data_IF_248639903185
#
_entry.id   IF_248639903185
#
_cell.length_a   1.000
_cell.length_b   1.000
_cell.length_c   1.000
_cell.angle_alpha   90.00
_cell.angle_beta   90.00
_cell.angle_gamma   90.00
#
_symmetry.space_group_name_H-M   'P 1'
#
loop_
_entity.id
_entity.type
_entity.pdbx_description
1 polymer ?
#
# COMPACT_ATOMS: atom_id res chain seq x y z
N UNK A 1 15.02 6.14 -19.94
CA UNK A 1 16.07 6.05 -18.59
C UNK A 1 15.03 6.28 -17.13
N UNK A 2 14.46 7.79 -17.51
CA UNK A 2 13.15 8.38 -16.57
C UNK A 2 12.12 7.32 -16.13
N UNK A 3 11.45 6.61 -17.32
CA UNK A 3 10.55 5.49 -17.24
C UNK A 3 10.89 4.31 -16.34
N UNK A 4 11.83 3.97 -16.69
CA UNK A 4 12.59 2.66 -16.30
C UNK A 4 12.60 2.45 -14.64
N UNK A 5 13.41 4.28 -14.10
CA UNK A 5 13.20 4.33 -12.98
C UNK A 5 12.06 4.18 -12.32
N UNK A 6 11.01 5.04 -12.69
CA UNK A 6 9.35 4.94 -12.27
C UNK A 6 9.06 3.56 -12.41
N UNK A 7 9.18 2.89 -13.11
CA UNK A 7 8.73 1.37 -13.25
C UNK A 7 9.56 0.82 -11.76
N UNK A 8 11.12 0.65 -11.83
CA UNK A 8 11.64 -0.07 -10.88
C UNK A 8 11.75 0.78 -9.34
N UNK A 9 10.81 1.75 -9.06
CA UNK A 9 10.78 2.27 -7.90
C UNK A 9 10.59 1.31 -6.69
N UNK A 10 10.91 1.40 -5.60
CA UNK A 10 11.17 0.21 -4.82
C UNK A 10 10.10 0.56 -4.23
N UNK A 11 9.14 1.14 -4.13
CA UNK A 11 8.55 1.77 -3.29
C UNK A 11 6.22 1.08 -3.68
N UNK A 12 6.56 0.12 -2.84
CA UNK A 12 5.18 -0.69 -3.72
C UNK A 12 3.78 0.16 -3.57
N UNK A 13 4.02 1.05 -2.34
CA UNK A 13 2.55 1.75 -2.12
C UNK A 13 2.25 2.84 -3.08
N UNK A 14 2.99 3.48 -4.10
CA UNK A 14 3.12 4.31 -4.70
C UNK A 14 1.71 4.90 -5.41
N UNK A 15 0.96 4.30 -5.59
CA UNK A 15 0.05 3.91 -6.17
C UNK A 15 -1.41 3.50 -5.91
N UNK A 16 -1.41 2.95 -4.59
CA UNK A 16 -2.81 1.82 -4.10
C UNK A 16 -3.55 2.81 -3.39
N UNK A 17 -5.02 2.81 -3.94
CA UNK A 17 -5.97 3.73 -3.52
C UNK A 17 -6.48 5.14 -3.90
N UNK A 18 -7.13 5.20 -4.31
CA UNK A 18 -7.24 7.16 -4.15
C UNK A 18 -7.40 7.66 -3.37
N UNK A 19 -7.88 7.08 -1.70
CA UNK A 19 -7.94 7.65 -0.89
C UNK A 19 -6.65 8.32 0.12
N UNK A 20 -5.72 6.67 -0.07
CA UNK A 20 -4.31 7.15 0.58
C UNK A 20 -3.71 7.97 -0.32
N UNK A 21 -3.46 8.62 -2.05
CA UNK A 21 -3.13 8.99 -2.54
C UNK A 21 -3.38 10.71 -2.79
N UNK A 22 -5.00 10.77 -2.43
CA UNK A 22 -5.37 12.12 -1.94
C UNK A 22 -4.82 12.63 -0.65
N UNK A 23 -4.35 12.12 0.16
CA UNK A 23 -3.58 12.01 1.59
C UNK A 23 -2.48 12.48 1.45
N UNK A 24 -1.60 12.10 -0.01
CA UNK A 24 -0.17 12.12 -0.12
C UNK A 24 0.51 11.12 0.50
N UNK A 25 0.01 10.32 0.72
CA UNK A 25 0.47 8.74 1.01
C UNK A 25 0.80 8.56 2.60
N UNK A 26 -0.02 9.70 3.50
CA UNK A 26 -0.03 9.81 4.87
C UNK A 26 -1.22 8.75 5.00
N UNK A 27 -1.21 7.13 5.34
CA UNK A 27 -1.98 6.38 5.81
C UNK A 27 -1.84 5.18 6.67
N UNK A 28 -0.50 5.40 6.79
CA UNK A 28 0.06 4.22 7.78
C UNK A 28 -0.76 4.23 9.44
N UNK A 29 -1.21 5.42 9.69
CA UNK A 29 -2.11 5.46 11.02
C UNK A 29 -3.42 5.39 10.85
N UNK A 30 -3.51 6.17 9.62
CA UNK A 30 -5.12 6.00 9.27
C UNK A 30 -6.06 4.90 9.08
N UNK A 31 -5.27 4.10 8.40
CA UNK A 31 -5.61 2.62 7.94
C UNK A 31 -6.74 2.17 8.79
N UNK A 32 -8.11 2.78 8.08
CA UNK A 32 -9.77 2.72 8.65
C UNK A 32 -10.42 1.96 7.08
N UNK A 33 -9.86 1.86 6.18
CA UNK A 33 -11.13 1.14 4.84
C UNK A 33 -10.18 0.22 4.66
N UNK A 34 -10.38 -0.31 3.19
CA UNK A 34 -10.02 -1.45 2.95
C UNK A 34 -8.39 -0.99 1.76
N UNK A 35 -8.15 0.16 1.99
CA UNK A 35 -6.66 0.08 1.24
C UNK A 35 -5.66 -0.48 2.10
N UNK A 36 -6.31 -0.31 3.52
CA UNK A 36 -5.11 -1.11 5.11
C UNK A 36 -4.74 -2.06 4.42
N UNK A 37 -5.26 -2.94 3.75
CA UNK A 37 -4.41 -4.40 3.21
C UNK A 37 -3.28 -3.99 2.90
N UNK A 38 -2.55 -3.12 2.20
CA UNK A 38 -1.11 -2.54 1.23
C UNK A 38 -0.77 -1.95 2.70
N UNK A 39 -1.50 -0.82 3.70
CA UNK A 39 -0.84 0.49 3.54
C UNK A 39 -0.39 0.00 5.31
N UNK A 40 -1.36 -0.85 6.14
CA UNK A 40 -1.01 -0.89 7.19
C UNK A 40 -2.16 -2.20 7.64
N UNK A 41 -1.65 -3.70 7.50
CA UNK A 41 -2.79 -4.55 8.00
C UNK A 41 -3.73 -4.51 9.03
N UNK A 42 -2.62 -3.81 10.28
CA UNK A 42 -3.35 -3.53 11.64
C UNK A 42 -4.63 -2.92 11.65
N UNK A 43 -4.95 -2.15 10.96
CA UNK A 43 -6.25 -1.06 10.49
C UNK A 43 -7.37 -2.19 10.28
N UNK A 44 -7.07 -3.13 9.63
CA UNK A 44 -8.28 -4.36 9.38
C UNK A 44 -9.66 -4.65 10.32
N UNK A 45 -8.88 -4.88 11.45
CA UNK A 45 -9.81 -5.48 12.73
C UNK A 45 -11.10 -3.99 12.97
N UNK A 46 -10.51 -2.88 12.31
CA UNK A 46 -11.45 -1.34 12.55
C UNK A 46 -12.49 -1.51 11.92
N UNK A 47 -12.08 -2.54 10.83
CA UNK A 47 -13.49 -2.45 9.71
C UNK A 47 -14.54 -3.40 9.88
N UNK A 48 -15.63 -2.71 10.14
CA UNK A 48 -17.05 -3.33 10.88
C UNK A 48 -17.78 -4.02 9.95
N UNK A 49 -17.24 -3.66 8.55
CA UNK A 49 -18.14 -4.41 7.64
C UNK A 49 -17.31 -4.52 6.10
N UNK A 50 -17.88 -5.76 5.52
CA UNK A 50 -17.05 -5.48 4.33
C UNK A 50 -17.13 -4.81 3.07
N UNK A 51 -15.86 -4.77 2.72
CA UNK A 51 -15.49 -3.42 2.06
C UNK A 51 -15.01 -3.98 0.60
N UNK A 52 -15.31 -3.61 -0.10
CA UNK A 52 -14.52 -3.87 -1.41
C UNK A 52 -14.02 -2.05 -2.20
N UNK A 53 -12.82 -2.34 -2.14
CA UNK A 53 -12.55 -1.03 -3.22
C UNK A 53 -11.43 -1.33 -4.28
N UNK A 54 -11.47 -0.52 -5.67
CA UNK A 54 -10.67 -0.55 -7.18
C UNK A 54 -10.21 0.62 -7.20
N UNK A 55 -9.34 0.88 -7.75
CA UNK A 55 -8.71 1.75 -8.19
C UNK A 55 -8.17 1.74 -9.91
N UNK A 56 -8.23 2.27 -10.88
CA UNK A 56 -7.70 2.19 -11.99
C UNK A 56 -6.77 3.65 -12.49
N UNK A 57 -6.22 3.55 -12.61
CA UNK A 57 -5.42 4.99 -12.98
C UNK A 57 -4.30 5.06 -14.88
N UNK A 58 -4.03 6.05 -15.06
CA UNK A 58 -3.25 6.23 -16.66
C UNK A 58 -2.44 6.54 -15.67
N UNK A 59 -0.90 6.57 -15.43
CA UNK A 59 0.03 8.04 -14.82
C UNK A 59 0.68 9.04 -15.63
N UNK A 60 0.60 9.73 -15.44
CA UNK A 60 1.29 10.89 -15.88
C UNK A 60 1.58 11.12 -17.62
N UNK A 61 0.23 10.37 -18.10
CA UNK A 61 -0.22 10.10 -19.45
C UNK A 61 0.87 9.73 -20.13
N UNK A 62 1.44 8.46 -19.58
CA UNK A 62 2.75 7.97 -20.52
C UNK A 62 2.10 6.62 -21.19
N UNK A 63 0.86 5.88 -20.76
CA UNK A 63 0.85 4.54 -21.29
C UNK A 63 0.93 3.48 -19.31
N UNK A 64 1.48 4.23 -18.88
CA UNK A 64 1.45 3.61 -17.76
C UNK A 64 0.19 3.21 -17.02
N UNK A 65 -0.24 1.98 -17.03
CA UNK A 65 -1.53 1.72 -16.08
C UNK A 65 -1.36 1.13 -14.92
N UNK A 66 -2.04 1.72 -14.09
CA UNK A 66 -2.49 0.81 -13.04
C UNK A 66 -3.50 0.28 -12.47
N UNK A 67 -3.75 -0.73 -12.11
CA UNK A 67 -4.70 -1.52 -11.52
C UNK A 67 -4.95 -1.85 -10.02
N UNK A 68 -6.01 -1.43 -9.28
CA UNK A 68 -6.03 -1.91 -7.71
C UNK A 68 -7.44 -2.62 -7.48
N UNK A 69 -7.25 -3.84 -6.81
CA UNK A 69 -8.47 -4.38 -6.45
C UNK A 69 -9.19 -5.08 -4.95
N UNK A 70 -9.00 -4.16 -3.95
CA UNK A 70 -9.08 -4.63 -2.44
C UNK A 70 -10.05 -5.19 -1.59
N UNK A 71 -10.01 -6.31 -1.35
CA UNK A 71 -11.62 -6.73 -0.47
C UNK A 71 -10.77 -7.77 0.89
N UNK A 72 -11.75 -6.73 1.78
CA UNK A 72 -11.53 -6.87 3.35
C UNK A 72 -12.81 -7.63 3.69
N UNK A 73 -12.90 -8.10 4.77
CA UNK A 73 -13.66 -8.81 5.59
C UNK A 73 -13.97 -9.37 7.10
N UNK A 74 -14.29 -8.58 7.47
CA UNK A 74 -14.15 -9.26 8.95
C UNK A 74 -15.04 -9.95 9.50
N UNK A 75 -14.10 -10.91 10.58
CA UNK A 75 -14.67 -12.50 10.94
C UNK A 75 -15.30 -11.97 12.40
N UNK A 76 -14.99 -11.44 12.99
CA UNK A 76 -15.51 -10.67 14.43
C UNK A 76 -14.84 -8.98 14.95
N UNK A 77 -15.20 -9.13 16.06
CA UNK A 77 -14.91 -7.53 16.71
C UNK A 77 -13.10 -7.25 16.69
N UNK A 78 -12.47 -8.47 16.39
CA UNK A 78 -11.11 -8.43 17.10
C UNK A 78 -9.76 -9.25 16.13
N UNK A 79 -10.35 -9.73 14.79
CA UNK A 79 -9.95 -10.62 13.56
C UNK A 79 -10.50 -10.14 12.12
N UNK A 80 -9.80 -9.73 11.24
CA UNK A 80 -10.52 -9.25 9.79
C UNK A 80 -9.69 -10.16 9.08
N UNK A 81 -9.63 -10.32 7.43
CA UNK A 81 -9.03 -10.50 6.18
C UNK A 81 -9.30 -9.85 5.17
N UNK A 82 -7.92 -9.35 4.76
CA UNK A 82 -8.12 -8.85 3.46
C UNK A 82 -6.75 -9.42 2.26
N UNK A 83 -7.71 -9.18 1.05
CA UNK A 83 -7.46 -9.86 0.30
C UNK A 83 -6.93 -8.76 -0.85
N UNK A 84 -5.90 -8.47 -1.11
CA UNK A 84 -5.60 -7.48 -2.64
C UNK A 84 -5.28 -8.04 -3.94
N UNK A 85 -4.98 -7.52 -5.10
CA UNK A 85 -4.50 -7.41 -6.10
C UNK A 85 -3.95 -6.27 -7.00
N UNK A 86 -2.77 -6.00 -7.59
CA UNK A 86 -2.75 -5.18 -7.72
C UNK A 86 -1.86 -4.73 -8.98
N UNK A 87 -2.07 -4.10 -10.13
CA UNK A 87 -1.30 -4.67 -11.05
C UNK A 87 -0.72 -3.29 -11.94
N UNK A 88 0.73 -3.06 -12.13
CA UNK A 88 1.26 -1.72 -13.18
C UNK A 88 1.60 -2.71 -14.31
N UNK A 89 1.05 -2.19 -15.45
CA UNK A 89 1.70 -2.38 -16.79
C UNK A 89 2.15 -0.93 -17.48
N UNK A 90 3.26 -1.30 -19.06
CA UNK A 90 3.28 -0.22 -19.55
C UNK A 90 3.85 -1.34 -20.96
N UNK A 91 3.81 -0.80 -22.22
CA UNK A 91 3.41 -1.53 -23.34
C UNK A 91 4.29 -0.71 -24.58
N UNK A 92 4.97 -0.23 -25.27
CA UNK A 92 5.26 0.18 -26.81
C UNK A 92 6.05 -0.84 -27.19
N UNK A 93 6.38 -0.15 -28.77
CA UNK A 93 7.26 -1.04 -30.10
C UNK A 93 8.50 -1.76 -29.36
N UNK A 94 9.04 -1.44 -28.10
CA UNK A 94 10.50 -1.32 -27.55
C UNK A 94 10.37 -1.83 -25.68
N UNK A 95 9.49 -1.31 -25.00
CA UNK A 95 9.50 -2.22 -23.85
C UNK A 95 7.39 -3.06 -23.46
N UNK A 96 7.66 -4.01 -23.27
CA UNK A 96 6.39 -4.24 -22.26
C UNK A 96 7.00 -5.29 -20.88
N UNK A 97 6.01 -3.91 -20.28
CA UNK A 97 6.68 -4.41 -18.30
C UNK A 97 5.25 -4.69 -18.31
N UNK A 98 5.21 -5.84 -16.75
CA UNK A 98 3.82 -5.97 -16.54
C UNK A 98 4.60 -6.44 -15.27
N UNK A 99 4.06 -6.06 -13.93
CA UNK A 99 4.05 -6.32 -12.74
C UNK A 99 2.38 -6.62 -12.10
N UNK A 100 2.62 -7.87 -11.56
CA UNK A 100 1.47 -8.55 -10.14
C UNK A 100 1.74 -8.61 -9.34
N UNK A 101 0.57 -8.66 -8.25
CA UNK A 101 1.26 -8.42 -7.02
C UNK A 101 -0.35 -8.87 -6.37
N UNK A 102 0.00 -9.77 -5.21
CA UNK A 102 -0.97 -10.69 -4.63
C UNK A 102 -0.71 -10.84 -3.26
N UNK A 103 -2.15 -10.09 -2.71
CA UNK A 103 -1.62 -9.90 -1.50
C UNK A 103 -2.75 -9.97 -0.26
N UNK A 104 -2.64 -11.04 0.79
CA UNK A 104 -3.28 -11.70 1.65
C UNK A 104 -3.01 -11.03 3.01
N UNK A 105 -3.69 -10.89 3.71
CA UNK A 105 -3.32 -9.85 5.17
C UNK A 105 -4.41 -10.60 5.84
N UNK A 106 -3.89 -10.44 7.36
CA UNK A 106 -4.27 -10.64 8.23
C UNK A 106 -4.27 -9.45 9.28
N UNK A 107 -5.37 -9.02 10.40
CA UNK A 107 -5.13 -8.15 10.78
C UNK A 107 -6.14 -8.82 12.67
N UNK A 108 -5.46 -8.49 13.60
CA UNK A 108 -5.61 -8.87 15.22
C UNK A 108 -6.02 -7.66 16.21
N UNK A 109 -6.84 -7.90 16.67
CA UNK A 109 -6.75 -7.10 17.92
C UNK A 109 -7.28 -7.17 19.16
N UNK A 110 -6.30 -8.09 19.70
CA UNK A 110 -5.82 -8.45 21.15
C UNK A 110 -6.47 -7.92 22.08
N UNK A 111 -5.85 -6.44 21.95
CA UNK A 111 -6.81 -5.27 23.25
C UNK A 111 -7.42 -3.48 22.58
N UNK A 112 -8.55 -3.30 22.90
CA UNK A 112 -8.91 -1.91 22.23
C UNK A 112 -7.86 -0.85 21.63
N UNK A 113 -7.14 -1.12 22.49
CA UNK A 113 -5.56 0.26 22.34
C UNK A 113 -4.64 0.37 20.97
N UNK A 114 -4.55 -1.75 20.85
CA UNK A 114 -3.26 -1.81 20.20
C UNK A 114 -3.99 -2.97 19.21
N UNK A 115 -3.80 -3.13 18.07
CA UNK A 115 -3.89 -4.31 16.90
C UNK A 115 -2.17 -4.17 16.43
N UNK A 116 -2.21 -5.49 15.41
CA UNK A 116 -1.26 -5.98 14.82
C UNK A 116 -1.89 -6.57 13.69
N UNK A 117 -0.83 -6.77 12.37
CA UNK A 117 -1.61 -7.10 11.24
C UNK A 117 -0.26 -8.22 10.14
N UNK A 118 -0.77 -8.64 9.90
CA UNK A 118 0.75 -9.57 8.87
C UNK A 118 -0.39 -9.46 7.40
N UNK A 119 0.99 -9.10 6.57
CA UNK A 119 0.77 -9.31 4.97
C UNK A 119 1.90 -10.73 4.33
N UNK A 120 0.90 -11.35 3.50
CA UNK A 120 1.68 -12.36 2.70
C UNK A 120 1.89 -11.85 1.45
N UNK A 121 2.58 -11.48 0.79
CA UNK A 121 2.94 -11.22 -0.77
C UNK A 121 3.49 -12.17 -1.86
N UNK A 122 2.58 -12.21 -2.87
CA UNK A 122 3.43 -12.88 -3.92
C UNK A 122 3.79 -12.18 -5.11
N UNK A 123 4.31 -11.80 -5.59
CA UNK A 123 4.81 -10.91 -6.36
C UNK A 123 5.13 -11.86 -7.95
N UNK A 124 4.58 -10.98 -9.26
CA UNK A 124 4.90 -12.09 -10.35
C UNK A 124 5.44 -10.81 -11.35
N UNK A 125 6.58 -10.99 -12.26
CA UNK A 125 6.79 -10.16 -13.15
C UNK A 125 7.36 -10.43 -14.25
N UNK A 126 6.93 -9.29 -15.02
CA UNK A 126 7.27 -9.99 -16.59
C UNK A 126 7.64 -8.73 -17.31
N UNK A 127 8.93 -8.95 -18.00
CA UNK A 127 9.69 -7.78 -18.59
C UNK A 127 10.15 -8.28 -19.97
N UNK A 128 9.50 -7.75 -21.51
CA UNK A 128 10.49 -7.92 -22.26
C UNK A 128 11.28 -6.38 -23.10
N UNK A 129 12.33 -6.08 -23.82
CA UNK A 129 13.04 -5.03 -24.29
C UNK A 129 13.71 -5.57 -25.44
N UNK A 130 13.42 -4.86 -26.49
CA UNK A 130 13.52 -4.71 -27.67
C UNK A 130 13.61 -6.48 -28.45
N UNK A 131 12.50 -7.13 -27.92
CA UNK A 131 12.02 -8.73 -28.47
C UNK A 131 12.84 -9.61 -27.37
N UNK A 132 14.34 -9.06 -26.60
CA UNK A 132 14.52 -10.04 -26.41
C UNK A 132 14.24 -10.16 -24.48
N UNK A 133 13.76 -11.52 -24.25
CA UNK A 133 12.30 -11.38 -22.84
C UNK A 133 14.00 -11.22 -22.31
N UNK A 134 13.81 -10.38 -21.06
CA UNK A 134 14.38 -10.06 -19.26
C UNK A 134 13.62 -11.81 -18.51
N UNK A 135 12.49 -12.42 -19.11
CA UNK A 135 11.91 -13.30 -18.28
C UNK A 135 10.88 -13.13 -17.23
N UNK A 136 10.10 -14.66 -17.17
CA UNK A 136 9.14 -14.12 -16.17
C UNK A 136 9.92 -14.36 -14.56
N UNK A 137 9.60 -13.72 -13.67
CA UNK A 137 10.32 -14.03 -12.13
C UNK A 137 8.78 -13.87 -11.36
N UNK A 138 9.09 -14.72 -10.03
CA UNK A 138 8.10 -14.76 -9.35
C UNK A 138 8.76 -14.84 -8.14
N UNK A 139 8.11 -13.53 -6.89
CA UNK A 139 8.67 -13.60 -5.64
C UNK A 139 7.77 -13.92 -4.42
N UNK A 140 7.98 -13.77 -3.09
CA UNK A 140 7.81 -13.91 -2.39
C UNK A 140 7.60 -12.74 -0.91
N UNK A 141 6.88 -12.37 -0.71
CA UNK A 141 7.39 -11.04 0.98
C UNK A 141 6.18 -10.95 1.71
N UNK A 142 7.06 -10.50 2.78
CA UNK A 142 5.96 -10.33 4.31
C UNK A 142 6.08 -8.66 4.78
N UNK A 143 4.89 -8.42 4.88
CA UNK A 143 4.72 -7.29 5.91
C UNK A 143 3.95 -7.49 6.99
N UNK A 144 4.89 -7.33 8.30
CA UNK A 144 4.60 -6.93 9.98
C UNK A 144 3.61 -5.12 9.90
N UNK A 145 2.62 -5.22 10.40
CA UNK A 145 2.37 -4.00 11.14
C UNK A 145 1.61 -3.91 12.30
N UNK A 146 1.71 -2.28 13.13
CA UNK A 146 1.52 -2.63 14.20
C UNK A 146 0.48 -0.66 14.10
N UNK A 147 -0.74 -0.64 15.02
CA UNK A 147 -1.72 0.23 15.27
C UNK A 147 -2.09 0.38 16.29
N UNK A 148 -1.64 1.38 17.37
CA UNK A 148 -1.68 2.22 18.42
C UNK A 148 -2.92 2.90 18.39
N UNK A 149 -3.93 2.88 19.14
CA UNK A 149 -4.69 4.71 19.49
C UNK A 149 -4.71 4.84 21.22
N UNK A 150 -4.02 5.25 21.35
CA UNK A 150 -3.75 6.09 22.84
C UNK A 150 -4.71 6.79 23.25
N UNK A 151 -5.41 7.07 22.72
CA UNK A 151 -6.74 8.19 22.61
C UNK A 151 -7.77 8.11 21.59
N UNK A 152 -9.17 8.53 21.57
CA UNK A 152 -10.09 7.92 20.55
C UNK A 152 -9.98 8.92 19.40
N UNK A 153 -9.17 9.92 19.49
CA UNK A 153 -9.30 10.43 18.20
C UNK A 153 -7.05 10.91 17.58
N UNK A 154 -6.53 9.52 18.35
CA UNK A 154 -4.91 9.67 18.02
C UNK A 154 -4.91 8.20 17.82
N UNK A 155 -4.05 8.19 16.87
CA UNK A 155 -3.67 6.77 16.26
C UNK A 155 -2.33 6.99 16.08
N UNK A 156 -1.32 5.81 15.93
CA UNK A 156 0.27 5.89 16.05
C UNK A 156 0.20 4.73 15.04
N UNK A 157 0.53 4.39 13.91
CA UNK A 157 0.95 3.25 13.42
C UNK A 157 2.24 3.04 12.69
N UNK A 158 3.10 1.51 12.50
CA UNK A 158 4.06 1.29 12.56
C UNK A 158 3.85 0.68 11.23
N UNK A 159 4.51 0.27 9.89
CA UNK A 159 4.47 -0.31 9.21
C UNK A 159 6.19 -1.02 8.84
N UNK A 160 6.44 -2.19 8.84
CA UNK A 160 7.91 -3.04 8.42
C UNK A 160 7.02 -3.56 7.21
N UNK A 161 8.08 -3.31 5.63
CA UNK A 161 7.25 -3.79 4.73
C UNK A 161 9.02 -4.75 3.99
N UNK A 162 8.40 -5.84 3.52
CA UNK A 162 9.48 -6.52 3.13
C UNK A 162 10.40 -7.10 3.98
N UNK A 163 9.86 -7.72 5.37
CA UNK A 163 10.59 -8.18 5.81
C UNK A 163 11.49 -9.04 5.62
N UNK A 164 12.66 -8.45 5.89
CA UNK A 164 14.21 -10.19 5.48
C UNK A 164 14.34 -10.03 3.83
N UNK A 165 14.17 -8.57 3.12
CA UNK A 165 13.77 -8.38 2.12
C UNK A 165 12.78 -9.08 0.89
N UNK A 166 12.35 -8.56 -0.43
CA UNK A 166 11.54 -9.72 -1.11
C UNK A 166 12.50 -9.82 -2.32
N UNK A 167 12.61 -10.79 -2.79
CA UNK A 167 13.52 -11.00 -3.91
C UNK A 167 12.66 -11.63 -4.81
N UNK A 168 12.95 -11.81 -6.11
CA UNK A 168 11.87 -13.00 -7.39
C UNK A 168 12.93 -13.45 -8.05
N UNK A 169 12.60 -14.92 -8.09
CA UNK A 169 13.57 -15.70 -9.28
C UNK A 169 12.82 -15.78 -9.96
N UNK A 170 13.61 -15.59 -11.47
CA UNK A 170 14.10 -15.61 -12.83
C UNK A 170 14.40 -16.93 -12.83
N UNK A 171 13.56 -17.68 -14.32
CA UNK A 171 13.28 -18.99 -15.16
C UNK A 171 14.67 -19.50 -15.10
N UNK A 172 15.57 -18.50 -15.95
CA UNK A 172 16.66 -18.55 -16.00
C UNK A 172 17.98 -17.72 -16.12
N UNK A 173 17.79 -16.93 -15.01
CA UNK A 173 19.17 -16.54 -13.69
C UNK A 173 19.15 -16.09 -12.54
N UNK A 174 20.04 -15.84 -11.88
CA UNK A 174 20.07 -15.26 -10.80
C UNK A 174 18.66 -14.66 -10.23
N UNK A 175 18.23 -14.50 -8.90
CA UNK A 175 17.86 -14.20 -7.91
C UNK A 175 18.50 -12.65 -7.88
N UNK A 176 17.40 -12.27 -7.86
CA UNK A 176 17.43 -10.52 -8.10
C UNK A 176 16.68 -10.00 -6.62
N UNK A 177 17.43 -9.33 -5.57
CA UNK A 177 16.90 -8.85 -4.39
C UNK A 177 16.13 -7.32 -4.99
N UNK A 178 14.72 -7.41 -4.70
CA UNK A 178 13.98 -6.06 -5.40
C UNK A 178 13.48 -5.14 -5.22
N UNK A 179 13.49 -5.50 -3.83
CA UNK A 179 12.89 -4.75 -2.88
C UNK A 179 13.70 -5.14 -0.99
N UNK A 180 14.19 -3.81 -1.37
CA UNK A 180 14.55 -3.90 0.83
C UNK A 180 13.71 -3.40 1.81
N UNK A 181 13.83 -3.98 3.16
CA UNK A 181 12.94 -3.72 3.57
C UNK A 181 13.06 -2.45 4.02
N UNK A 182 11.65 -2.27 4.15
CA UNK A 182 11.41 -0.85 4.25
C UNK A 182 10.57 0.17 5.69
N UNK A 183 10.81 0.78 6.73
CA UNK A 183 9.85 1.40 7.58
C UNK A 183 9.76 2.25 7.41
N UNK A 184 8.02 2.51 7.92
CA UNK A 184 6.84 3.82 8.07
C UNK A 184 6.67 3.81 9.31
N UNK A 185 6.72 4.62 9.69
CA UNK A 185 5.82 5.36 10.97
C UNK A 185 5.01 6.35 10.70
N UNK A 186 3.91 6.20 11.55
CA UNK A 186 2.75 7.64 11.01
C UNK A 186 1.78 7.48 12.31
N UNK A 187 1.39 9.06 12.16
CA UNK A 187 0.59 9.46 13.10
C UNK A 187 -0.78 10.00 12.48
N UNK A 188 -2.02 9.38 13.60
CA UNK A 188 -2.95 10.37 12.54
C UNK A 188 -3.84 10.84 13.63
N UNK A 189 -4.73 12.57 13.56
CA UNK A 189 -5.02 12.82 14.62
C UNK A 189 -6.25 13.71 14.35
N UNK A 190 -7.50 13.32 15.26
CA UNK A 190 -8.91 13.78 14.66
C UNK A 190 -8.99 15.08 15.58
N UNK A 191 -8.75 16.04 15.71
CA UNK A 191 -9.34 17.29 15.92
C UNK A 191 -10.65 17.38 16.51
N UNK A 192 -11.17 17.31 15.16
CA UNK A 192 -12.93 17.75 15.54
C UNK A 192 -13.40 16.21 14.83
N UNK A 193 -14.83 16.20 14.68
CA UNK A 193 -15.83 15.54 13.73
C UNK A 193 -15.17 15.33 12.62
N UNK A 194 -15.42 14.49 11.79
CA UNK A 194 -14.64 14.50 10.49
C UNK A 194 -13.56 15.31 9.93
N UNK A 195 -12.91 15.47 10.81
CA UNK A 195 -11.79 16.00 10.44
C UNK A 195 -10.26 15.73 10.92
N UNK A 196 -9.72 14.73 9.38
CA UNK A 196 -8.48 14.21 9.90
C UNK A 196 -7.34 14.21 9.18
N UNK A 197 -6.32 14.50 10.43
CA UNK A 197 -5.19 15.16 9.73
C UNK A 197 -4.03 13.93 9.84
N UNK A 198 -3.22 13.45 9.09
CA UNK A 198 -1.83 12.46 9.19
C UNK A 198 -0.83 13.12 8.51
N UNK A 199 0.34 12.30 9.15
CA UNK A 199 1.46 12.58 8.47
C UNK A 199 2.33 11.33 9.07
N UNK A 200 3.30 10.38 7.76
CA UNK A 200 4.25 9.49 7.44
C UNK A 200 5.27 9.91 7.50
N UNK A 201 6.36 8.99 8.28
CA UNK A 201 7.59 9.14 7.79
C UNK A 201 8.66 7.51 7.51
N UNK A 202 8.88 7.31 6.53
CA UNK A 202 9.71 6.37 5.74
C UNK A 202 10.85 7.22 4.81
N UNK A 203 10.68 6.50 3.97
CA UNK A 203 11.62 6.75 3.09
C UNK A 203 11.57 8.10 2.05
N UNK A 204 9.93 8.86 2.66
CA UNK A 204 9.59 10.22 2.01
C UNK A 204 8.99 10.74 3.45
N UNK A 205 8.89 11.94 3.26
CA UNK A 205 7.62 12.43 4.68
C UNK A 205 6.34 12.54 3.64
N UNK A 206 5.45 12.35 4.48
CA UNK A 206 4.13 12.26 3.53
C UNK A 206 3.09 13.31 4.82
N UNK A 207 2.35 14.11 4.43
CA UNK A 207 1.13 14.94 5.03
C UNK A 207 0.19 14.61 4.54
N UNK A 208 -1.23 14.62 4.97
CA UNK A 208 -2.65 14.28 4.41
C UNK A 208 -3.53 14.98 5.40
N UNK A 209 -4.42 15.57 5.18
CA UNK A 209 -5.94 16.26 5.58
C UNK A 209 -7.28 15.55 5.00
N UNK A 210 -7.77 15.40 5.26
CA UNK A 210 -9.14 14.38 4.89
C UNK A 210 -10.77 15.33 5.93
N UNK A 211 -11.46 16.01 5.15
CA UNK A 211 -12.20 16.62 5.74
C UNK A 211 -13.65 16.12 5.51
N UNK A 212 -14.61 15.44 5.92
CA UNK A 212 -16.02 14.72 4.99
C UNK A 212 -17.34 15.26 5.98
N UNK A 213 -17.98 15.98 5.18
CA UNK A 213 -18.90 16.67 5.27
C UNK A 213 -19.92 16.29 5.18
N UNK A 214 -20.93 15.63 5.97
CA UNK A 214 -22.56 15.26 6.13
C UNK A 214 -22.54 13.67 6.01
N UNK A 215 -20.90 13.05 6.17
CA UNK A 215 -21.21 11.52 5.77
C UNK A 215 -21.37 11.45 4.34
N UNK A 216 -20.91 12.28 3.93
CA UNK A 216 -20.88 12.05 2.14
C UNK A 216 -20.38 12.34 0.64
N UNK A 217 -19.56 13.76 1.19
CA UNK A 217 -18.45 14.32 0.33
C UNK A 217 -16.99 14.32 1.26
N UNK A 218 -16.03 14.23 1.01
CA UNK A 218 -14.73 14.26 1.43
C UNK A 218 -14.18 15.01 0.69
N UNK A 219 -13.42 16.22 1.32
CA UNK A 219 -12.02 16.96 0.50
C UNK A 219 -10.94 16.23 1.65
N UNK A 220 -10.00 16.07 0.40
CA UNK A 220 -8.70 15.37 0.67
C UNK A 220 -7.62 16.66 -0.26
N UNK A 221 -6.92 16.40 0.65
CA UNK A 221 -5.19 17.28 0.58
C UNK A 221 -3.74 16.82 0.60
N UNK A 222 -2.93 16.24 0.08
CA UNK A 222 -1.96 15.81 0.51
C UNK A 222 -0.73 16.31 -0.26
N UNK A 223 0.82 16.20 0.55
CA UNK A 223 1.81 16.24 0.01
C UNK A 223 3.03 15.04 0.25
N UNK A 224 3.73 15.25 -0.74
CA UNK A 224 4.84 14.02 -0.31
C UNK A 224 6.45 14.71 -0.21
N UNK A 225 7.62 14.71 0.21
CA UNK A 225 8.51 15.15 -0.10
C UNK A 225 9.77 14.08 0.66
N UNK A 226 10.73 13.65 -0.45
CA UNK A 226 11.41 13.18 -0.45
C UNK A 226 12.81 13.78 0.52
N UNK A 227 13.57 12.33 1.38
CA UNK A 227 14.37 12.58 2.32
C UNK A 227 15.51 12.69 2.02
N UNK A 228 16.15 14.52 1.45
CA UNK A 228 17.51 14.24 0.53
C UNK A 228 18.23 14.03 2.24
#
# INVERSE_FOLDING_TARGET
LILFEILLSQNDQLFVGTRPLSMGGAFVAVADDANTITWNPAGLPGLRRTEITSTYANLYNLGITQSYLGFVRPFSDRIALGFDWSSVGYDDNELAYSENKLNFAVGVQPHKLFSFGFTLKYLMRDMLLDEASYGKGSGVGVDAAFLIQPLKNLKVGIGIYDFGGSSIAYKDKTTESILGQAFKLGISYMPINGLTIAGDVGDRIHFGAEYVVASRVSFRAGLQQDIT
#
